data_IF_964997738644
#
_entry.id   IF_964997738644
#
_cell.length_a   1.000
_cell.length_b   1.000
_cell.length_c   1.000
_cell.angle_alpha   90.00
_cell.angle_beta   90.00
_cell.angle_gamma   90.00
#
_symmetry.space_group_name_H-M   'P 1'
#
loop_
_entity.id
_entity.type
_entity.pdbx_description
1 polymer ?
#
# COMPACT_ATOMS: atom_id res chain seq x y z
N UNK A 1 11.25 3.28 -28.45
CA UNK A 1 12.33 2.12 -27.45
C UNK A 1 12.42 3.17 -26.40
N UNK A 2 11.57 3.12 -25.11
CA UNK A 2 11.76 3.85 -23.69
C UNK A 2 12.63 3.08 -23.34
N UNK A 3 13.69 3.37 -23.39
CA UNK A 3 15.35 2.42 -22.52
C UNK A 3 14.64 2.75 -20.65
N UNK A 4 14.58 1.87 -20.19
CA UNK A 4 14.28 1.98 -19.32
C UNK A 4 15.43 1.16 -18.16
N UNK A 5 16.59 1.89 -19.23
CA UNK A 5 17.67 1.10 -18.33
C UNK A 5 18.86 2.69 -18.33
N UNK A 6 18.54 3.55 -17.71
CA UNK A 6 18.83 4.74 -17.96
C UNK A 6 19.21 4.96 -15.92
N UNK A 7 19.02 3.46 -15.06
CA UNK A 7 19.32 3.95 -13.50
C UNK A 7 20.55 3.11 -13.41
N UNK A 8 21.53 4.36 -13.74
CA UNK A 8 23.05 3.69 -13.26
C UNK A 8 22.98 3.99 -12.24
N UNK A 9 23.02 3.31 -10.98
CA UNK A 9 23.32 3.69 -9.36
C UNK A 9 24.79 3.37 -9.43
N UNK A 10 25.64 3.50 -10.35
CA UNK A 10 27.59 3.11 -10.22
C UNK A 10 27.74 1.80 -8.90
N UNK A 11 26.64 0.87 -9.01
CA UNK A 11 26.91 -0.13 -8.25
C UNK A 11 25.61 -1.37 -8.49
N UNK A 12 26.35 -3.09 -8.29
CA UNK A 12 25.51 -4.19 -8.42
C UNK A 12 24.68 -4.02 -6.81
N UNK A 13 23.69 -3.60 -6.65
CA UNK A 13 22.96 -3.94 -5.41
C UNK A 13 22.43 -5.18 -5.53
N UNK A 14 23.35 -6.12 -4.63
CA UNK A 14 22.66 -7.41 -4.18
C UNK A 14 22.07 -7.42 -2.38
N UNK A 15 20.73 -7.81 -3.01
CA UNK A 15 19.46 -7.97 -1.90
C UNK A 15 20.01 -9.60 -1.23
N UNK A 16 20.25 -9.83 0.38
CA UNK A 16 20.90 -10.82 1.49
C UNK A 16 19.58 -11.27 1.52
N UNK A 17 18.53 -10.58 2.03
CA UNK A 17 17.34 -10.83 2.80
C UNK A 17 16.05 -10.76 2.17
N UNK A 18 15.14 -11.22 1.64
CA UNK A 18 14.04 -10.60 1.69
C UNK A 18 13.21 -9.69 2.50
N UNK A 19 12.92 -8.69 2.04
CA UNK A 19 12.54 -7.83 2.91
C UNK A 19 10.63 -7.99 3.35
N UNK A 20 10.89 -7.21 4.99
CA UNK A 20 9.62 -6.98 5.30
C UNK A 20 9.15 -5.81 5.82
N UNK A 21 7.71 -5.74 6.22
CA UNK A 21 7.33 -4.58 6.42
C UNK A 21 6.32 -4.35 7.90
N UNK A 22 5.97 -3.41 8.19
CA UNK A 22 5.08 -3.15 9.10
C UNK A 22 4.22 -1.98 9.16
N UNK A 23 2.91 -1.93 9.16
CA UNK A 23 2.29 -0.79 9.61
C UNK A 23 1.82 -0.53 10.91
N UNK A 24 2.30 0.81 11.14
CA UNK A 24 2.13 0.79 12.83
C UNK A 24 1.84 1.94 12.93
N UNK A 25 0.99 1.67 14.15
CA UNK A 25 0.38 3.47 14.59
C UNK A 25 0.85 3.65 16.19
N UNK A 26 1.28 4.81 16.24
CA UNK A 26 1.70 5.42 17.74
C UNK A 26 0.87 6.44 18.31
N UNK A 27 0.87 6.50 19.42
CA UNK A 27 -0.25 7.66 20.00
C UNK A 27 0.59 9.49 19.98
N UNK A 28 -0.12 10.23 19.23
CA UNK A 28 0.89 11.35 19.09
C UNK A 28 1.26 12.10 20.25
N UNK A 29 0.96 11.86 20.94
CA UNK A 29 0.91 12.58 22.22
C UNK A 29 2.43 11.88 23.28
N UNK A 30 2.45 10.86 23.39
CA UNK A 30 3.36 10.03 24.06
C UNK A 30 4.70 9.23 23.59
N UNK A 31 3.99 9.08 21.80
CA UNK A 31 5.04 8.57 21.31
C UNK A 31 4.78 7.03 21.27
N UNK A 32 4.13 6.55 22.03
CA UNK A 32 4.12 4.96 22.45
C UNK A 32 3.41 4.02 21.28
N UNK A 33 3.53 2.86 21.10
CA UNK A 33 3.31 1.95 20.17
C UNK A 33 1.82 1.60 20.38
N UNK A 34 1.22 1.99 19.55
CA UNK A 34 -0.54 1.62 20.00
C UNK A 34 -0.20 -0.15 19.57
N UNK A 35 -0.45 -0.15 17.77
CA UNK A 35 -0.54 -1.84 17.43
C UNK A 35 0.80 -1.55 16.10
N UNK A 36 0.95 -2.73 15.78
CA UNK A 36 1.74 -3.37 14.55
C UNK A 36 1.18 -4.39 14.04
N UNK A 37 1.26 -4.05 12.65
CA UNK A 37 0.80 -5.47 11.68
C UNK A 37 2.20 -5.73 11.19
N UNK A 38 2.74 -6.95 11.23
CA UNK A 38 3.59 -7.43 9.98
C UNK A 38 3.47 -7.58 9.06
N UNK A 39 3.88 -6.88 7.82
CA UNK A 39 4.17 -7.66 6.25
C UNK A 39 5.27 -8.19 5.98
N UNK A 40 4.51 -9.07 4.84
CA UNK A 40 5.39 -9.74 4.35
C UNK A 40 7.04 -9.17 3.62
N UNK A 41 6.26 -7.91 2.91
CA UNK A 41 6.76 -7.00 1.97
C UNK A 41 6.93 -5.68 2.25
N UNK A 42 7.82 -4.97 2.49
CA UNK A 42 8.06 -3.36 3.05
C UNK A 42 6.63 -2.72 2.22
N UNK A 43 6.06 -2.00 3.11
CA UNK A 43 5.03 -0.73 2.44
C UNK A 43 5.82 -0.22 2.15
N UNK A 44 5.35 0.42 0.95
CA UNK A 44 5.67 1.95 0.03
C UNK A 44 4.40 2.61 -0.55
N UNK A 45 3.46 2.22 -0.05
CA UNK A 45 1.68 3.10 -0.19
C UNK A 45 1.52 4.15 0.21
N UNK A 46 1.01 5.42 0.72
CA UNK A 46 0.70 6.10 1.76
C UNK A 46 -0.90 5.16 2.49
N UNK A 47 -1.12 6.07 3.70
CA UNK A 47 -2.22 5.25 4.46
C UNK A 47 -2.67 6.78 4.80
N UNK A 48 -4.16 6.30 4.88
CA UNK A 48 -5.52 7.62 5.10
C UNK A 48 -6.21 6.68 6.08
N UNK A 49 -6.24 7.75 7.17
CA UNK A 49 -6.77 8.09 8.57
C UNK A 49 -8.08 8.57 8.23
N UNK A 50 -9.48 8.52 8.73
CA UNK A 50 -10.45 8.94 8.48
C UNK A 50 -11.02 9.45 9.75
N UNK A 51 -12.19 10.10 9.86
CA UNK A 51 -13.03 10.58 11.28
C UNK A 51 -13.92 9.74 11.54
N UNK A 52 -13.84 8.41 11.07
CA UNK A 52 -14.73 7.76 11.20
C UNK A 52 -14.29 6.23 11.86
N UNK A 53 -12.65 6.33 12.99
CA UNK A 53 -11.74 6.01 13.50
C UNK A 53 -11.15 4.75 12.32
N UNK A 54 -11.20 4.79 11.07
CA UNK A 54 -10.63 3.73 10.28
C UNK A 54 -9.37 4.13 10.11
N UNK A 55 -8.70 3.55 9.48
CA UNK A 55 -7.27 3.08 8.33
C UNK A 55 -6.77 2.92 7.54
N UNK A 56 -6.92 2.82 5.97
CA UNK A 56 -6.75 2.38 4.92
C UNK A 56 -5.55 2.54 4.77
N UNK A 57 -4.95 1.25 4.16
CA UNK A 57 -3.68 0.91 3.72
C UNK A 57 -3.90 0.12 2.25
N UNK A 58 -3.10 0.24 1.72
CA UNK A 58 -2.11 -0.77 0.84
C UNK A 58 -1.18 -1.84 0.61
N UNK A 59 -0.82 -2.91 0.02
CA UNK A 59 0.19 -2.83 0.13
C UNK A 59 0.87 -4.05 -1.27
N UNK A 60 2.09 -3.90 -1.50
CA UNK A 60 2.49 -4.63 -2.59
C UNK A 60 2.02 -5.94 -3.41
N UNK A 61 1.61 -6.25 -2.39
CA UNK A 61 0.82 -8.03 -2.87
C UNK A 61 -0.48 -7.57 -3.37
N UNK A 62 -0.69 -6.17 -3.05
CA UNK A 62 -2.45 -5.59 -3.97
C UNK A 62 -3.71 -6.05 -3.01
N UNK A 63 -3.05 -6.57 -1.68
CA UNK A 63 -4.27 -6.34 -0.74
C UNK A 63 -4.48 -4.86 -0.64
N UNK A 64 -5.77 -4.57 -0.34
CA UNK A 64 -5.89 -3.34 0.04
C UNK A 64 -7.12 -3.15 1.93
N UNK A 65 -6.62 -2.76 2.77
CA UNK A 65 -6.64 -3.20 3.61
C UNK A 65 -7.71 -1.93 4.47
N UNK A 66 -8.76 -1.86 6.19
CA UNK A 66 -9.37 -0.82 6.23
C UNK A 66 -9.90 -1.59 7.36
N UNK A 67 -8.40 -1.58 8.69
CA UNK A 67 -8.51 -1.32 9.84
C UNK A 67 -9.08 -0.32 10.89
N UNK A 68 -9.46 -0.59 12.13
CA UNK A 68 -9.62 0.18 13.38
C UNK A 68 -8.73 0.78 13.70
N UNK A 69 -8.48 2.36 14.14
CA UNK A 69 -7.63 3.11 14.26
C UNK A 69 -6.71 2.52 15.66
N UNK A 70 -7.95 2.39 16.56
CA UNK A 70 -7.35 2.17 17.98
C UNK A 70 -6.29 0.59 18.37
N UNK A 71 -6.78 0.02 17.58
CA UNK A 71 -6.88 -1.58 17.53
C UNK A 71 -5.93 -2.27 16.68
N UNK A 72 -6.27 -1.60 15.54
CA UNK A 72 -5.41 -2.08 14.25
C UNK A 72 -6.26 -3.39 13.96
N UNK A 73 -7.38 -3.98 14.42
CA UNK A 73 -8.08 -5.13 14.19
C UNK A 73 -8.72 -4.75 12.72
N UNK A 74 -8.34 -5.90 11.70
CA UNK A 74 -9.23 -5.59 10.24
C UNK A 74 -10.88 -6.10 10.37
N UNK A 75 -11.41 -5.10 9.75
CA UNK A 75 -12.57 -4.72 9.41
C UNK A 75 -12.94 -5.12 8.52
N UNK A 76 -12.32 -5.08 7.13
CA UNK A 76 -12.63 -4.97 5.60
C UNK A 76 -11.23 -5.26 4.84
N UNK A 77 -11.45 -6.42 3.55
CA UNK A 77 -9.92 -6.31 2.92
C UNK A 77 -10.32 -6.65 1.42
N UNK A 78 -9.88 -6.05 0.74
CA UNK A 78 -10.17 -6.34 -0.81
C UNK A 78 -8.56 -6.67 -1.75
N UNK A 79 -8.68 -7.50 -2.46
CA UNK A 79 -7.62 -7.83 -3.22
C UNK A 79 -8.01 -7.15 -4.50
N UNK A 80 -6.79 -6.35 -4.97
CA UNK A 80 -6.97 -5.59 -6.12
C UNK A 80 -6.35 -6.36 -7.47
N UNK A 81 -5.48 -7.26 -7.18
CA UNK A 81 -4.53 -8.38 -8.07
C UNK A 81 -3.64 -7.40 -8.67
N UNK A 82 -3.20 -6.22 -7.90
CA UNK A 82 -2.14 -5.91 -8.50
C UNK A 82 -1.58 -4.92 -7.33
N UNK A 83 -0.19 -4.31 -7.37
CA UNK A 83 0.57 -3.94 -6.03
C UNK A 83 -0.21 -2.78 -5.77
N UNK A 84 -0.20 -2.03 -4.63
CA UNK A 84 -0.99 -0.75 -3.87
C UNK A 84 0.30 -0.03 -3.60
N UNK A 85 1.02 1.06 -4.33
CA UNK A 85 1.79 2.19 -4.07
C UNK A 85 1.34 3.52 -3.86
N UNK A 86 -0.22 3.58 -4.94
CA UNK A 86 -0.41 4.82 -4.59
C UNK A 86 -1.33 5.24 -3.13
N UNK A 87 -1.54 6.38 -2.72
CA UNK A 87 -2.03 6.86 -1.70
C UNK A 87 -3.49 6.70 -1.64
N UNK A 88 -4.23 5.85 -0.83
CA UNK A 88 -5.95 5.79 -0.55
C UNK A 88 -5.89 7.59 -0.17
N UNK A 89 -6.98 8.06 -1.00
CA UNK A 89 -7.63 9.54 -0.61
C UNK A 89 -9.67 8.83 -0.32
N UNK A 90 -10.18 9.76 0.62
CA UNK A 90 -11.15 9.76 0.54
C UNK A 90 -12.12 11.44 0.26
N UNK A 91 -12.97 10.85 -0.23
CA UNK A 91 -14.02 12.04 -0.82
C UNK A 91 -15.50 11.73 -1.09
N UNK A 92 -15.92 12.85 -1.54
CA UNK A 92 -17.56 12.63 -1.15
C UNK A 92 -18.50 13.42 -2.73
N UNK A 93 -19.22 12.35 -2.90
CA UNK A 93 -20.18 12.20 -4.38
C UNK A 93 -21.43 12.08 -3.88
N UNK A 94 -22.26 12.98 -4.23
CA UNK A 94 -24.01 12.56 -3.82
C UNK A 94 -24.47 12.42 -2.59
N UNK A 95 -23.30 13.01 -1.52
CA UNK A 95 -23.81 12.56 -0.07
C UNK A 95 -23.22 11.18 0.26
N UNK A 96 -22.82 10.76 -0.94
CA UNK A 96 -21.80 9.12 -0.08
C UNK A 96 -20.82 9.24 -0.06
N UNK A 97 -19.85 8.67 0.86
CA UNK A 97 -17.76 8.96 1.29
C UNK A 97 -17.41 7.43 0.37
N UNK A 98 -16.61 7.91 -0.52
CA UNK A 98 -16.25 6.82 -0.99
C UNK A 98 -14.02 7.12 -0.74
N UNK A 99 -14.00 5.74 -0.51
CA UNK A 99 -12.37 5.98 -0.85
C UNK A 99 -11.70 5.64 -1.87
N UNK A 100 -10.87 5.74 -2.83
CA UNK A 100 -10.04 5.76 -3.87
C UNK A 100 -8.77 5.13 -3.64
N UNK A 101 -7.99 4.25 -4.24
CA UNK A 101 -6.59 3.92 -4.57
C UNK A 101 -6.20 4.00 -5.86
N UNK A 102 -5.18 4.60 -6.31
CA UNK A 102 -4.53 3.98 -7.40
C UNK A 102 -3.90 2.84 -7.53
N UNK A 103 -3.78 1.66 -8.29
CA UNK A 103 -2.92 0.70 -8.25
C UNK A 103 -2.26 0.39 -9.16
N UNK A 104 -1.48 -0.41 -9.04
CA UNK A 104 -0.51 -1.09 -10.54
C UNK A 104 1.25 -1.25 -9.90
N UNK A 105 2.26 -2.02 -10.57
CA UNK A 105 3.25 -2.26 -10.15
C UNK A 105 4.10 -1.15 -10.19
N UNK A 106 3.50 0.08 -10.95
CA UNK A 106 4.18 1.11 -10.78
C UNK A 106 5.06 1.98 -9.54
N UNK A 107 5.55 2.72 -9.80
CA UNK A 107 6.33 3.50 -8.44
C UNK A 107 8.01 3.45 -8.71
N UNK A 108 8.43 3.91 -9.07
CA UNK A 108 9.95 4.42 -9.80
C UNK A 108 10.61 3.02 -9.64
N UNK A 109 11.80 3.53 -10.68
CA UNK A 109 12.29 1.72 -11.08
C UNK A 109 13.32 0.84 -10.39
N UNK A 110 13.23 1.41 -8.80
CA UNK A 110 13.68 0.58 -7.68
C UNK A 110 12.85 -0.47 -7.06
N UNK A 111 11.66 -0.59 -7.50
CA UNK A 111 10.80 -1.96 -7.26
C UNK A 111 10.85 -3.32 -7.39
N UNK A 112 11.26 -3.27 -9.03
CA UNK A 112 11.07 -3.96 -9.89
C UNK A 112 12.24 -5.31 -8.76
N UNK A 113 13.47 -4.40 -8.65
CA UNK A 113 14.98 -4.78 -8.03
C UNK A 113 14.62 -5.94 -7.05
N UNK A 114 13.91 -4.89 -6.09
CA UNK A 114 13.44 -5.07 -4.44
C UNK A 114 12.90 -6.53 -4.38
N UNK A 115 11.77 -6.38 -5.26
CA UNK A 115 10.84 -7.61 -5.07
C UNK A 115 10.49 -8.33 -6.67
N UNK A 116 12.11 -8.73 -7.19
CA UNK A 116 11.96 -9.29 -8.45
C UNK A 116 10.91 -10.45 -8.92
N UNK A 117 11.19 -11.62 -7.98
CA UNK A 117 10.28 -12.41 -8.19
C UNK A 117 8.82 -12.37 -7.75
N UNK A 118 8.31 -11.72 -6.67
CA UNK A 118 7.40 -11.23 -6.84
C UNK A 118 6.47 -10.47 -7.82
N UNK A 119 7.70 -9.31 -8.15
CA UNK A 119 6.82 -8.72 -9.02
C UNK A 119 6.80 -9.49 -10.68
N UNK A 120 7.30 -10.69 -11.02
CA UNK A 120 7.14 -11.14 -11.93
C UNK A 120 5.59 -11.75 -11.50
N UNK A 121 5.03 -12.36 -10.80
CA UNK A 121 4.01 -12.42 -10.60
C UNK A 121 2.69 -11.62 -10.66
N UNK A 122 2.68 -10.64 -10.75
CA UNK A 122 1.85 -9.73 -10.46
C UNK A 122 1.24 -9.14 -12.14
N UNK A 123 0.05 -9.02 -11.92
CA UNK A 123 -0.34 -8.61 -13.08
C UNK A 123 0.47 -7.07 -13.19
N UNK A 124 0.58 -6.98 -14.66
CA UNK A 124 1.39 -5.30 -14.76
C UNK A 124 -0.25 -4.43 -15.25
N UNK A 125 -1.36 -4.88 -15.28
CA UNK A 125 -2.22 -3.30 -15.33
C UNK A 125 -2.00 -2.85 -14.24
N UNK A 126 -2.74 -1.40 -14.52
CA UNK A 126 -2.55 -0.41 -13.40
C UNK A 126 -4.15 -0.05 -13.36
N UNK A 127 -4.36 0.74 -12.73
CA UNK A 127 -6.11 0.80 -12.39
C UNK A 127 -6.25 2.12 -11.31
N UNK A 128 -7.84 2.63 -11.41
CA UNK A 128 -8.34 3.40 -10.00
C UNK A 128 -9.48 2.58 -9.55
N UNK A 129 -9.42 2.10 -8.25
CA UNK A 129 -10.15 1.65 -7.56
C UNK A 129 -10.97 2.72 -6.81
N UNK A 130 -12.17 2.55 -6.82
CA UNK A 130 -13.16 3.50 -5.70
C UNK A 130 -14.04 2.20 -5.16
N UNK A 131 -14.33 2.63 -3.44
CA UNK A 131 -14.82 2.19 -2.80
C UNK A 131 -15.73 2.61 -1.59
N UNK A 132 -17.08 2.41 -1.85
CA UNK A 132 -18.20 3.13 -1.25
C UNK A 132 -19.25 2.24 0.02
N UNK A 133 -19.59 2.38 0.73
CA UNK A 133 -20.52 1.49 1.04
C UNK A 133 -22.22 1.19 0.40
N UNK A 134 -22.12 0.13 0.56
CA UNK A 134 -23.68 -0.19 0.17
C UNK A 134 -24.77 -0.09 1.28
N UNK A 135 -25.92 0.61 0.76
CA UNK A 135 -26.81 0.72 1.82
C UNK A 135 -27.57 -0.64 1.88
#
# INVERSE_FOLDING_TARGET
MCSSDLWYLGAKVIRLNPGSGATKAFDAATGKLVWSRPQNTPGTGGILSTGGGLVFFGDPEGLFTAVRDDTGETLWQYNVGTGIHGNPTSFTAGGHQYVAVVVGPGGGGIWPLYYSEWYKKQSKGGGLFVFGLSE
#
